data_IF_226190894603
#
_entry.id   IF_226190894603
#
_cell.length_a   1.000
_cell.length_b   1.000
_cell.length_c   1.000
_cell.angle_alpha   90.00
_cell.angle_beta   90.00
_cell.angle_gamma   90.00
#
_symmetry.space_group_name_H-M   'P 1'
#
loop_
_entity.id
_entity.type
_entity.pdbx_description
1 polymer ?
#
# COMPACT_ATOMS: atom_id res chain seq x y z
N UNK A 1 -14.20 -22.89 -13.32
CA UNK A 1 -13.26 -21.78 -13.69
C UNK A 1 -12.66 -21.59 -11.71
N UNK A 2 -11.61 -21.68 -11.43
CA UNK A 2 -11.19 -21.46 -10.62
C UNK A 2 -11.54 -19.66 -10.07
N UNK A 3 -12.21 -19.36 -9.00
CA UNK A 3 -12.44 -17.53 -8.71
C UNK A 3 -10.84 -17.15 -8.57
N UNK A 4 -10.49 -16.11 -9.31
CA UNK A 4 -8.92 -15.61 -9.29
C UNK A 4 -8.86 -14.50 -8.18
N UNK A 5 -8.34 -14.53 -7.45
CA UNK A 5 -8.08 -14.27 -6.24
C UNK A 5 -7.92 -12.47 -6.50
N UNK A 6 -8.72 -11.85 -5.93
CA UNK A 6 -8.80 -9.84 -5.87
C UNK A 6 -7.51 -9.56 -4.91
N UNK A 7 -7.21 -7.91 -5.26
CA UNK A 7 -6.37 -7.47 -4.26
C UNK A 7 -6.41 -7.51 -3.12
N UNK A 8 -7.74 -7.08 -2.86
CA UNK A 8 -8.91 -7.14 -1.35
C UNK A 8 -8.87 -7.84 -0.52
N UNK A 9 -8.71 -8.95 -1.27
CA UNK A 9 -8.60 -10.73 -0.67
C UNK A 9 -7.54 -11.28 -0.55
N UNK A 10 -6.04 -10.53 -1.34
CA UNK A 10 -4.79 -10.64 -0.96
C UNK A 10 -4.46 -9.63 0.15
N UNK A 11 -5.03 -8.02 0.06
CA UNK A 11 -4.80 -7.75 1.40
C UNK A 11 -5.26 -8.34 2.69
N UNK A 12 -6.51 -8.68 3.15
CA UNK A 12 -6.56 -9.52 3.88
C UNK A 12 -5.21 -10.40 4.71
N UNK A 13 -4.93 -11.38 3.18
CA UNK A 13 -4.64 -12.61 4.15
C UNK A 13 -3.08 -12.08 4.01
N UNK A 14 -2.75 -11.03 3.95
CA UNK A 14 -1.32 -10.21 3.81
C UNK A 14 -1.52 -9.93 5.19
N UNK A 15 -2.86 -8.65 5.69
CA UNK A 15 -2.84 -8.56 6.94
C UNK A 15 -2.73 -8.97 8.30
N UNK A 16 -3.13 -10.32 7.82
CA UNK A 16 -2.91 -12.01 8.77
C UNK A 16 -1.61 -12.27 8.81
N UNK A 17 -1.01 -12.41 7.70
CA UNK A 17 0.07 -13.05 8.08
C UNK A 17 1.24 -12.07 8.57
N UNK A 18 0.77 -10.65 8.35
CA UNK A 18 2.25 -9.52 9.04
C UNK A 18 1.69 -9.47 10.12
N UNK A 19 0.35 -9.76 10.94
CA UNK A 19 0.18 -9.69 12.27
C UNK A 19 1.29 -9.64 13.69
N UNK A 20 1.66 -8.62 13.92
CA UNK A 20 2.38 -8.95 15.10
C UNK A 20 3.32 -7.36 14.44
N UNK A 21 3.47 -7.06 13.24
CA UNK A 21 4.28 -6.15 12.68
C UNK A 21 3.52 -4.45 12.73
N UNK A 22 4.55 -3.29 12.19
CA UNK A 22 4.32 -1.92 12.57
C UNK A 22 4.13 -1.80 11.17
N UNK A 23 2.45 -1.98 10.33
CA UNK A 23 2.55 -2.07 8.75
C UNK A 23 0.84 -1.34 8.44
N UNK A 24 0.91 -0.43 7.67
CA UNK A 24 -0.57 -0.69 7.34
C UNK A 24 -0.52 -0.25 5.66
N UNK A 25 -1.77 -1.10 5.18
CA UNK A 25 -2.61 -1.38 3.90
C UNK A 25 -3.55 -0.06 3.27
N UNK A 26 -2.71 0.46 2.62
CA UNK A 26 -3.05 2.15 1.53
C UNK A 26 -3.40 1.08 -0.14
N UNK A 27 -3.37 2.70 -0.81
CA UNK A 27 -3.46 2.47 -1.76
C UNK A 27 -4.76 2.63 -2.02
N UNK A 28 -5.06 1.75 -3.77
CA UNK A 28 -6.46 1.59 -4.55
C UNK A 28 -7.02 0.77 -3.55
N UNK A 29 -6.75 -0.33 -2.34
CA UNK A 29 -7.79 -0.70 -1.49
C UNK A 29 -8.21 -0.13 -0.82
N UNK A 30 -7.32 0.76 0.11
CA UNK A 30 -7.71 1.67 0.62
C UNK A 30 -8.91 2.29 0.11
N UNK A 31 -8.62 3.41 -1.10
CA UNK A 31 -9.93 3.71 -1.87
C UNK A 31 -11.49 2.71 -1.65
N UNK A 32 -10.96 1.92 -1.95
CA UNK A 32 -12.10 1.17 -2.50
C UNK A 32 -12.91 0.35 -0.90
N UNK A 33 -11.87 0.38 0.06
CA UNK A 33 -12.98 0.20 1.50
C UNK A 33 -13.48 1.49 1.99
N UNK A 34 -13.14 2.95 1.26
CA UNK A 34 -13.51 3.60 1.60
C UNK A 34 -15.00 4.00 0.97
N UNK A 35 -15.18 3.31 0.03
CA UNK A 35 -16.54 3.49 -1.11
C UNK A 35 -16.35 4.12 -1.94
N UNK A 36 -15.18 4.33 -2.54
CA UNK A 36 -14.63 5.37 -4.20
C UNK A 36 -14.38 4.15 -4.96
N UNK A 37 -15.36 4.72 -5.97
CA UNK A 37 -15.41 3.48 -6.86
C UNK A 37 -14.07 3.59 -7.69
N UNK A 38 -13.31 2.28 -7.38
CA UNK A 38 -11.89 2.08 -7.78
C UNK A 38 -12.23 0.48 -7.63
N UNK A 39 -11.54 0.08 -8.85
CA UNK A 39 -10.77 -1.45 -9.13
C UNK A 39 -9.10 -1.62 -8.74
N UNK A 40 -8.94 -1.94 -7.28
CA UNK A 40 -7.58 -2.09 -6.93
C UNK A 40 -7.18 -3.51 -7.68
N UNK A 41 -5.76 -2.79 -8.09
CA UNK A 41 -4.88 -3.85 -8.65
C UNK A 41 -3.54 -4.40 -8.42
N UNK A 42 -2.95 -3.63 -7.42
CA UNK A 42 -2.07 -4.15 -6.62
C UNK A 42 -2.63 -3.93 -4.78
N UNK A 43 -1.84 -4.74 -4.20
CA UNK A 43 -1.48 -4.18 -2.88
C UNK A 43 -0.66 -3.18 -2.28
N UNK A 44 -0.54 -2.24 -1.73
CA UNK A 44 0.52 -1.09 -1.35
C UNK A 44 1.09 -1.30 0.12
N UNK A 45 1.88 -1.59 0.89
CA UNK A 45 1.93 -1.60 2.30
C UNK A 45 3.12 -0.41 2.38
N UNK A 46 3.10 0.30 3.24
CA UNK A 46 3.77 0.82 4.09
C UNK A 46 3.93 -0.04 5.39
N UNK A 47 4.90 0.46 5.91
CA UNK A 47 5.70 0.26 7.22
C UNK A 47 6.69 0.59 7.90
N UNK A 48 7.53 0.20 9.39
CA UNK A 48 8.06 0.94 9.91
C UNK A 48 9.39 0.33 9.42
N UNK A 49 10.73 0.74 8.99
CA UNK A 49 11.91 0.72 9.33
C UNK A 49 12.72 -0.52 9.77
N UNK A 50 12.20 -0.16 10.86
CA UNK A 50 12.64 -1.43 11.90
C UNK A 50 12.08 -2.77 11.13
N UNK A 51 11.06 -3.39 11.18
CA UNK A 51 10.08 -4.14 10.77
C UNK A 51 10.20 -4.78 9.39
N UNK A 52 10.66 -3.81 8.26
CA UNK A 52 10.77 -4.16 6.87
C UNK A 52 11.62 -4.96 6.74
N UNK A 53 12.68 -5.78 7.48
CA UNK A 53 13.16 -7.34 6.90
C UNK A 53 12.46 -8.34 7.39
N UNK A 54 11.57 -8.16 8.76
CA UNK A 54 10.80 -9.36 8.91
C UNK A 54 9.82 -9.50 8.22
N UNK A 55 9.09 -8.54 7.82
CA UNK A 55 7.98 -7.95 6.49
C UNK A 55 8.66 -8.59 5.15
N UNK A 56 9.50 -8.22 4.53
CA UNK A 56 10.12 -8.66 3.53
C UNK A 56 10.11 -10.57 3.40
N UNK A 57 10.54 -11.12 4.71
CA UNK A 57 10.94 -12.17 4.99
C UNK A 57 9.21 -13.05 4.64
N UNK A 58 8.57 -12.33 5.74
CA UNK A 58 7.32 -13.04 5.68
C UNK A 58 6.31 -12.82 4.08
N UNK A 59 6.62 -12.15 3.60
CA UNK A 59 5.64 -11.74 2.07
C UNK A 59 6.63 -12.82 0.86
N UNK A 60 7.86 -12.86 1.28
CA UNK A 60 8.93 -13.90 0.49
C UNK A 60 8.47 -15.21 0.49
N UNK A 61 7.44 -15.84 1.76
CA UNK A 61 7.20 -17.32 1.68
C UNK A 61 5.87 -17.69 0.98
N UNK A 62 5.19 -16.22 0.92
CA UNK A 62 3.68 -16.18 -0.34
C UNK A 62 4.06 -16.07 -1.31
N UNK A 63 4.97 -14.69 -1.88
CA UNK A 63 5.07 -14.04 -2.95
C UNK A 63 6.33 -13.81 -3.51
N UNK A 64 6.65 -14.11 -4.95
CA UNK A 64 7.79 -13.90 -5.66
C UNK A 64 8.26 -12.72 -5.84
N UNK A 65 9.42 -11.72 -5.45
CA UNK A 65 10.42 -10.88 -5.31
C UNK A 65 10.95 -10.38 -6.57
N UNK A 66 10.05 -9.25 -7.04
CA UNK A 66 10.54 -8.89 -8.76
C UNK A 66 11.55 -7.41 -8.48
N UNK A 67 12.69 -7.69 -9.18
CA UNK A 67 13.42 -6.48 -9.20
C UNK A 67 12.78 -5.62 -10.38
N UNK A 68 12.48 -4.62 -9.96
CA UNK A 68 12.50 -3.08 -10.95
C UNK A 68 13.78 -2.17 -10.94
N UNK A 69 13.83 -1.48 -12.02
CA UNK A 69 14.66 -0.28 -12.15
C UNK A 69 14.38 0.70 -11.28
N UNK A 70 15.33 1.22 -10.99
CA UNK A 70 15.42 2.15 -9.98
C UNK A 70 14.48 3.75 -10.72
N UNK A 71 13.47 4.24 -9.99
CA UNK A 71 12.54 5.19 -10.19
C UNK A 71 13.86 6.59 -9.92
N UNK A 72 13.70 7.43 -10.79
CA UNK A 72 14.41 8.90 -11.04
C UNK A 72 13.81 9.61 -9.91
N UNK A 73 12.15 9.42 -9.56
CA UNK A 73 11.98 10.42 -8.54
C UNK A 73 11.18 9.66 -7.09
N UNK A 74 11.44 8.67 -7.07
CA UNK A 74 10.76 8.12 -6.29
C UNK A 74 12.33 7.09 -5.14
N UNK A 75 12.35 7.57 -3.92
CA UNK A 75 13.64 7.16 -3.55
C UNK A 75 13.83 6.60 -1.88
N UNK A 76 12.58 5.89 -1.81
CA UNK A 76 12.51 5.33 -0.21
C UNK A 76 13.15 4.46 -0.12
N UNK A 77 13.84 4.55 1.59
CA UNK A 77 15.49 4.23 1.78
C UNK A 77 14.66 2.19 1.23
N UNK A 78 13.66 1.93 1.78
CA UNK A 78 13.31 0.05 1.38
C UNK A 78 12.09 0.25 0.43
N UNK A 79 12.04 -0.24 -0.48
CA UNK A 79 11.29 -0.78 -1.47
C UNK A 79 11.13 -2.37 -2.26
N UNK A 80 10.13 -2.76 -2.17
CA UNK A 80 10.10 -4.50 -2.99
C UNK A 80 9.15 -4.81 -3.30
N UNK A 81 8.83 -5.12 -4.73
CA UNK A 81 7.45 -5.71 -5.43
C UNK A 81 7.58 -6.76 -5.27
N UNK A 82 6.44 -7.11 -5.29
CA UNK A 82 6.04 -8.70 -5.23
C UNK A 82 5.17 -8.84 -6.26
N UNK A 83 4.90 -10.05 -6.24
CA UNK A 83 4.02 -10.54 -7.37
C UNK A 83 3.64 -12.16 -6.72
N UNK A 84 1.92 -11.89 -6.90
CA UNK A 84 1.19 -13.39 -6.09
C UNK A 84 0.93 -14.23 -7.43
N UNK A 85 1.64 -15.52 -6.78
CA UNK A 85 1.25 -16.81 -7.57
C UNK A 85 0.21 -17.48 -7.89
N UNK A 86 -0.75 -16.65 -8.60
CA UNK A 86 -1.95 -16.89 -9.14
C UNK A 86 -1.72 -17.89 -9.77
N UNK A 87 -2.22 -19.60 -9.80
CA UNK A 87 -1.49 -20.61 -10.93
C UNK A 87 -3.02 -20.66 -12.44
N UNK A 88 -3.15 -19.83 -12.94
CA UNK A 88 -3.79 -19.90 -14.30
C UNK A 88 -3.64 -18.29 -14.80
N UNK A 89 -2.40 -17.44 -14.85
CA UNK A 89 -1.69 -16.18 -15.52
C UNK A 89 -0.19 -15.94 -15.17
N UNK A 90 0.59 -15.34 -15.95
CA UNK A 90 1.43 -14.93 -15.77
C UNK A 90 1.77 -13.44 -14.92
N UNK A 91 0.01 -12.85 -15.19
CA UNK A 91 0.00 -11.65 -14.43
C UNK A 91 -0.29 -11.47 -13.13
N UNK A 92 0.02 -11.97 -12.31
CA UNK A 92 -0.21 -12.00 -10.68
C UNK A 92 -0.59 -11.05 -10.05
N UNK A 93 -1.20 -10.78 -8.42
CA UNK A 93 -1.41 -9.72 -7.85
C UNK A 93 0.02 -9.14 -7.51
N UNK A 94 0.17 -7.75 -7.77
CA UNK A 94 1.86 -7.17 -7.42
C UNK A 94 0.68 -6.46 -5.90
N UNK A 95 2.30 -6.21 -5.12
CA UNK A 95 2.46 -5.97 -3.36
C UNK A 95 3.19 -5.05 -3.89
N UNK A 96 3.80 -3.95 -3.78
CA UNK A 96 4.23 -3.02 -2.87
C UNK A 96 4.98 -3.13 -1.74
N UNK A 97 6.11 -3.27 -1.19
CA UNK A 97 5.96 -3.35 0.09
C UNK A 97 7.22 -1.78 0.38
N UNK A 98 6.87 -0.82 0.79
CA UNK A 98 7.79 0.55 1.33
C UNK A 98 8.04 0.82 2.62
N UNK A 99 8.86 1.14 2.85
CA UNK A 99 9.69 1.59 4.09
C UNK A 99 10.62 2.95 4.47
N UNK A 100 10.63 4.23 4.93
CA UNK A 100 11.32 5.20 5.28
C UNK A 100 11.11 5.94 3.55
N UNK A 101 9.95 6.17 3.34
CA UNK A 101 9.37 6.45 2.18
C UNK A 101 9.93 7.99 1.96
N UNK A 102 10.03 8.35 0.36
CA UNK A 102 10.56 9.49 0.29
C UNK A 102 10.70 9.91 -1.56
N UNK A 103 10.14 10.89 -1.91
CA UNK A 103 10.27 11.28 -3.78
C UNK A 103 11.80 12.45 -3.28
N UNK A 104 11.67 12.83 -4.65
CA UNK A 104 12.87 13.56 -5.54
C UNK A 104 12.02 14.71 -6.16
N UNK A 105 11.59 15.89 -5.94
CA UNK A 105 11.47 16.60 -6.70
C UNK A 105 12.26 18.11 -7.01
N UNK A 106 12.60 18.23 -7.92
CA UNK A 106 13.24 19.86 -8.19
C UNK A 106 14.73 19.83 -7.93
N UNK A 107 15.33 18.51 -7.23
CA UNK A 107 16.68 18.87 -6.35
C UNK A 107 16.36 17.95 -4.80
N UNK A 108 15.00 18.19 -4.33
CA UNK A 108 14.59 18.54 -2.90
C UNK A 108 14.30 17.13 -2.57
N UNK A 109 14.80 16.31 -1.31
CA UNK A 109 13.83 15.27 -1.26
C UNK A 109 12.83 15.29 0.02
N UNK A 110 11.72 14.76 -0.05
CA UNK A 110 10.53 15.21 0.99
C UNK A 110 10.55 13.87 1.04
N UNK A 111 9.92 13.43 2.84
CA UNK A 111 10.00 12.63 3.47
C UNK A 111 8.81 12.50 4.20
N UNK A 112 8.02 10.94 3.96
CA UNK A 112 6.45 10.53 4.28
C UNK A 112 7.11 9.99 6.04
N UNK A 113 6.54 10.30 7.08
CA UNK A 113 6.87 9.95 8.24
C UNK A 113 5.72 9.04 8.67
N UNK A 114 5.98 7.63 8.23
CA UNK A 114 4.88 6.51 8.75
C UNK A 114 5.04 6.52 10.63
N UNK A 115 3.85 6.57 11.07
CA UNK A 115 2.88 6.37 12.42
C UNK A 115 2.44 5.26 12.46
N UNK A 116 2.50 4.06 13.05
CA UNK A 116 2.15 2.83 13.32
C UNK A 116 1.03 3.41 13.81
N UNK A 117 0.52 3.94 15.06
CA UNK A 117 -0.31 4.84 15.63
C UNK A 117 -1.54 5.03 14.70
N UNK A 118 -1.38 5.75 13.45
CA UNK A 118 -2.25 6.07 12.83
C UNK A 118 -2.44 5.14 11.82
N UNK A 119 -2.70 3.80 12.15
CA UNK A 119 -3.92 3.05 11.19
C UNK A 119 -4.72 2.06 11.97
N UNK A 120 -5.55 2.04 11.32
CA UNK A 120 -6.75 1.10 12.00
C UNK A 120 -7.18 -0.33 11.54
N UNK A 121 -7.63 -1.01 12.63
CA UNK A 121 -8.27 -2.14 12.02
C UNK A 121 -9.54 -2.19 12.08
N UNK A 122 -9.70 -2.84 10.83
CA UNK A 122 -11.21 -2.97 10.16
C UNK A 122 -11.45 -3.79 9.05
N UNK A 123 -12.06 -5.26 9.74
CA UNK A 123 -12.55 -6.29 9.14
C UNK A 123 -11.47 -7.43 8.35
N UNK A 124 -10.58 -6.82 9.43
CA UNK A 124 -9.11 -7.90 9.84
C UNK A 124 -7.84 -7.28 8.69
N UNK A 125 -8.06 -5.97 8.23
CA UNK A 125 -7.07 -5.70 7.70
C UNK A 125 -7.15 -3.79 8.17
N UNK A 126 -5.14 -4.05 8.12
CA UNK A 126 -4.63 -2.75 9.04
C UNK A 126 -4.57 -1.81 8.20
N UNK A 127 -5.42 -0.59 7.95
CA UNK A 127 -5.37 0.13 7.31
C UNK A 127 -4.98 1.32 7.79
N UNK A 128 -4.10 2.36 6.35
CA UNK A 128 -3.45 3.93 7.03
C UNK A 128 -4.96 4.57 7.40
N UNK A 129 -4.63 5.74 7.92
CA UNK A 129 -5.69 6.85 7.65
C UNK A 129 -5.66 7.45 5.90
N UNK A 130 -6.77 7.60 5.82
CA UNK A 130 -6.92 8.21 4.85
C UNK A 130 -6.46 9.51 4.28
N UNK A 131 -6.38 10.55 5.33
CA UNK A 131 -5.62 11.68 5.12
C UNK A 131 -4.21 11.20 5.22
N UNK A 132 -3.13 10.22 5.65
CA UNK A 132 -2.54 9.65 5.53
C UNK A 132 -1.92 9.53 4.00
N UNK A 133 -3.04 9.03 3.97
CA UNK A 133 -2.61 8.54 2.54
C UNK A 133 -2.72 9.65 1.00
N UNK A 134 -3.71 10.67 1.61
CA UNK A 134 -3.71 11.74 1.16
C UNK A 134 -2.21 12.58 0.45
N UNK A 135 -1.27 12.31 1.63
CA UNK A 135 -0.18 13.17 1.69
C UNK A 135 0.57 11.91 0.98
N UNK A 136 0.17 10.98 0.51
CA UNK A 136 1.50 10.17 -0.31
C UNK A 136 0.88 10.09 -1.55
N UNK A 137 -0.02 10.11 -1.93
CA UNK A 137 -0.50 10.49 -3.50
C UNK A 137 -0.56 12.10 -3.71
N UNK A 138 -0.13 12.76 -2.80
CA UNK A 138 0.57 14.20 -3.60
C UNK A 138 2.24 14.11 -3.34
N UNK A 139 2.80 13.18 -2.71
CA UNK A 139 4.03 13.14 -3.28
C UNK A 139 4.35 12.28 -4.23
N UNK A 140 3.28 11.24 -4.41
CA UNK A 140 3.62 10.48 -5.88
C UNK A 140 3.42 10.96 -7.16
N UNK A 141 2.93 12.14 -7.16
CA UNK A 141 2.16 13.33 -7.99
C UNK A 141 0.61 12.52 -8.62
N UNK A 142 0.15 12.08 -7.91
CA UNK A 142 -1.23 11.19 -8.15
C UNK A 142 -2.64 12.00 -8.23
N UNK A 143 -2.67 13.35 -9.22
CA UNK A 143 -3.68 13.90 -8.65
C UNK A 143 -4.89 13.80 -8.97
N UNK A 144 -5.33 12.99 -9.77
CA UNK A 144 -6.96 12.04 -9.90
C UNK A 144 -6.91 11.40 -8.22
N UNK A 145 -6.44 10.90 -7.77
CA UNK A 145 -6.39 9.99 -6.35
C UNK A 145 -6.59 11.16 -5.63
N UNK A 146 -5.78 12.15 -5.56
CA UNK A 146 -5.52 13.05 -4.82
C UNK A 146 -7.21 13.71 -4.47
N UNK A 147 -8.00 14.10 -5.74
CA UNK A 147 -8.62 14.76 -6.08
C UNK A 147 -10.17 13.80 -5.50
N UNK A 148 -10.12 12.84 -5.68
CA UNK A 148 -10.92 11.54 -5.09
C UNK A 148 -10.91 11.56 -4.15
N UNK A 149 -9.99 11.47 -2.36
CA UNK A 149 -9.69 11.64 -1.38
C UNK A 149 -10.24 13.13 -0.86
N UNK A 150 -9.59 14.08 -1.64
CA UNK A 150 -10.60 15.82 -0.92
C UNK A 150 -11.90 15.55 -1.37
N UNK A 151 -12.86 14.82 -2.28
CA UNK A 151 -14.07 14.72 -2.24
C UNK A 151 -14.55 13.93 -1.65
N UNK A 152 -14.13 12.66 -1.14
CA UNK A 152 -14.29 11.95 0.14
C UNK A 152 -14.47 12.94 1.47
N UNK A 153 -13.36 13.95 1.95
CA UNK A 153 -13.22 14.56 2.85
C UNK A 153 -14.24 15.50 2.71
N UNK A 154 -14.38 16.27 1.66
CA UNK A 154 -15.74 17.23 2.00
C UNK A 154 -16.85 16.90 1.47
N UNK A 155 -17.94 15.52 1.97
CA UNK A 155 -18.62 15.25 1.94
C UNK A 155 -19.18 14.81 3.34
N UNK A 156 -17.71 15.06 4.48
CA UNK A 156 -18.31 14.41 5.77
C UNK A 156 -18.56 13.23 6.28
N UNK A 157 -17.51 12.14 5.34
CA UNK A 157 -17.48 11.10 5.25
C UNK A 157 -16.39 10.54 6.32
N UNK A 158 -16.33 10.90 7.81
CA UNK A 158 -15.65 10.85 8.49
C UNK A 158 -15.56 9.37 9.21
N UNK A 159 -14.43 8.23 9.73
CA UNK A 159 -14.93 7.14 9.86
C UNK A 159 -16.06 7.30 11.09
N UNK A 160 -17.20 6.16 10.85
CA UNK A 160 -17.73 5.67 11.79
C UNK A 160 -16.83 4.31 12.01
#
# INVERSE_FOLDING_TARGET
MALQQTARELAKQLSELLAGTEFGIGGSCLLQQLGIDVTPRDVDIICSEADYSIIHQQLATLLTPITLPTHPEYCSRFFQRFISQDGASDEGIGVDLMAGVAVKRQGDKQYFKFEPSRTELQHGIRWMLAADWLVLYQMFNRPQRVLQLTQYFALGKAFD
#
